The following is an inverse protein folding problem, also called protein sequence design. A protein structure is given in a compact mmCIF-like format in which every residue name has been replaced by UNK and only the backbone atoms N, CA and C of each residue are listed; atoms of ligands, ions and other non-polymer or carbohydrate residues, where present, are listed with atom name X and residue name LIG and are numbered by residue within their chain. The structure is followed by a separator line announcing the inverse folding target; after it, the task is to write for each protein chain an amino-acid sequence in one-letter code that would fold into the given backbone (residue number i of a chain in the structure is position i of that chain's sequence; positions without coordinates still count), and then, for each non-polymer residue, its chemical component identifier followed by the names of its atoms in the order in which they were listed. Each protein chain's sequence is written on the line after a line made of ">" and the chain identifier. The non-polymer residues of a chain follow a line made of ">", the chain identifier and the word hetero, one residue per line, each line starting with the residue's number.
data_IF_041721640795
#
_entry.id   IF_041721640795
#
_cell.length_a   1.000
_cell.length_b   1.000
_cell.length_c   1.000
_cell.angle_alpha   90.00
_cell.angle_beta   90.00
_cell.angle_gamma   90.00
#
_symmetry.space_group_name_H-M   'P 1'
#
loop_
_entity.id
_entity.type
_entity.pdbx_description
1 polymer ?
#
# COMPACT_ATOMS: atom_id res chain seq x y z
N UNK A 1 3.36 28.90 9.50
CA UNK A 1 2.91 28.70 8.30
C UNK A 1 3.37 27.58 7.84
N UNK A 2 4.84 27.32 7.11
CA UNK A 2 5.71 26.48 6.58
C UNK A 2 5.75 25.06 6.89
N UNK A 3 5.31 24.57 8.40
CA UNK A 3 5.40 23.66 8.93
C UNK A 3 3.88 22.78 8.71
N UNK A 4 2.85 23.39 8.82
CA UNK A 4 1.39 22.99 8.40
C UNK A 4 1.21 22.78 6.96
N UNK A 5 1.47 23.43 6.13
CA UNK A 5 1.69 22.77 4.73
C UNK A 5 2.30 21.73 4.59
N UNK A 6 3.75 21.08 4.90
CA UNK A 6 4.18 19.92 4.92
C UNK A 6 3.72 18.66 5.47
N UNK A 7 2.88 19.17 6.93
CA UNK A 7 2.07 18.21 7.12
C UNK A 7 0.86 17.36 6.21
N UNK A 8 0.31 19.08 6.00
CA UNK A 8 -0.92 18.44 4.91
C UNK A 8 -0.42 17.48 3.51
N UNK A 9 0.84 17.83 3.48
CA UNK A 9 1.59 17.35 1.82
C UNK A 9 1.76 15.63 2.14
N UNK A 10 2.18 16.15 3.62
CA UNK A 10 2.79 14.00 4.11
C UNK A 10 1.56 13.30 4.18
N UNK A 11 0.57 13.92 4.85
CA UNK A 11 -0.93 13.09 4.88
C UNK A 11 -1.58 12.63 3.59
N UNK A 12 -1.66 14.10 2.80
CA UNK A 12 -1.91 13.33 1.29
C UNK A 12 -0.88 12.13 0.56
N UNK A 13 0.52 12.35 0.41
CA UNK A 13 1.06 11.24 0.24
C UNK A 13 1.35 9.87 1.11
N UNK A 14 0.51 9.69 2.52
CA UNK A 14 0.72 8.68 3.19
C UNK A 14 -0.92 8.15 2.70
N UNK A 15 -1.93 8.64 2.61
CA UNK A 15 -3.23 8.36 2.41
C UNK A 15 -2.94 7.38 0.86
N UNK A 16 -2.52 7.93 -0.30
CA UNK A 16 -1.82 7.49 -1.02
C UNK A 16 -0.80 6.49 -1.36
N UNK A 17 -0.35 6.25 -0.41
CA UNK A 17 0.23 5.04 0.14
C UNK A 17 -0.32 3.83 0.23
N UNK A 18 -1.30 4.27 1.21
CA UNK A 18 -2.47 3.62 1.80
C UNK A 18 -3.29 2.84 0.31
N UNK A 19 -3.62 3.68 -0.34
CA UNK A 19 -4.42 3.33 -1.41
C UNK A 19 -4.08 2.12 -2.25
N UNK A 20 -2.54 2.96 -2.92
CA UNK A 20 -1.55 1.51 -3.24
C UNK A 20 -1.85 0.52 -2.97
N UNK A 21 -1.26 0.45 -1.45
CA UNK A 21 -1.28 -0.90 -0.84
C UNK A 21 -2.50 -1.55 -0.65
N UNK A 22 -4.08 -1.04 -0.95
CA UNK A 22 -4.78 -1.48 -1.18
C UNK A 22 -5.29 -2.20 -2.44
N UNK A 23 -4.83 -1.64 -3.86
CA UNK A 23 -4.81 -1.69 -5.13
C UNK A 23 -3.92 -3.05 -5.54
N UNK A 24 -2.43 -2.83 -4.65
CA UNK A 24 -1.69 -3.77 -5.02
C UNK A 24 -2.45 -5.38 -4.38
N UNK A 25 -2.95 -5.50 -3.38
CA UNK A 25 -3.36 -6.44 -2.69
C UNK A 25 -4.88 -6.77 -3.37
N UNK A 26 -5.56 -6.18 -3.98
CA UNK A 26 -6.91 -6.07 -4.54
C UNK A 26 -6.68 -7.33 -6.28
N UNK A 27 -5.20 -6.49 -6.81
CA UNK A 27 -4.54 -7.03 -8.02
C UNK A 27 -4.00 -8.26 -7.55
N UNK A 28 -3.22 -8.42 -6.68
CA UNK A 28 -3.28 -10.04 -6.17
C UNK A 28 -3.69 -11.15 -6.14
N UNK A 29 -4.86 -10.29 -5.06
CA UNK A 29 -6.19 -11.85 -5.31
C UNK A 29 -6.47 -12.03 -6.41
N UNK A 30 -7.01 -10.83 -7.40
CA UNK A 30 -7.92 -10.87 -8.44
C UNK A 30 -6.60 -12.08 -9.95
N UNK A 31 -5.79 -11.73 -9.47
CA UNK A 31 -4.91 -12.85 -10.11
C UNK A 31 -4.40 -14.08 -10.05
N UNK A 32 -4.38 -14.27 -8.87
CA UNK A 32 -4.40 -15.60 -7.89
C UNK A 32 -6.23 -16.32 -8.17
N UNK A 33 -7.07 -15.74 -7.82
CA UNK A 33 -8.44 -16.46 -8.82
C UNK A 33 -8.35 -16.53 -10.00
N UNK A 34 -7.86 -15.75 -10.59
CA UNK A 34 -7.63 -16.35 -12.14
C UNK A 34 -6.67 -17.18 -12.46
N UNK A 35 -5.44 -17.45 -11.78
CA UNK A 35 -4.52 -18.58 -11.57
C UNK A 35 -5.34 -19.28 -11.97
N UNK A 36 -5.93 -19.85 -10.28
CA UNK A 36 -6.61 -20.84 -10.05
C UNK A 36 -7.72 -21.26 -10.86
N UNK A 37 -8.45 -20.77 -11.52
CA UNK A 37 -9.41 -21.27 -12.81
C UNK A 37 -8.23 -21.26 -14.24
N UNK A 38 -7.26 -20.62 -14.35
CA UNK A 38 -6.70 -20.86 -15.45
C UNK A 38 -5.62 -22.23 -15.67
N UNK A 39 -4.91 -22.53 -14.16
CA UNK A 39 -3.69 -23.16 -14.24
C UNK A 39 -2.63 -22.71 -14.20
N UNK A 40 -2.31 -21.29 -14.31
CA UNK A 40 -1.34 -20.15 -14.97
C UNK A 40 -0.41 -19.37 -14.37
N UNK A 41 -0.81 -19.12 -12.87
CA UNK A 41 0.18 -18.59 -11.95
C UNK A 41 0.74 -19.29 -11.21
N UNK A 42 1.98 -18.54 -10.36
CA UNK A 42 2.78 -19.45 -9.82
C UNK A 42 2.51 -18.93 -8.34
N UNK A 43 2.52 -19.55 -7.34
CA UNK A 43 1.99 -19.13 -5.82
C UNK A 43 3.15 -17.47 -5.27
N UNK A 44 4.33 -17.85 -5.91
CA UNK A 44 5.25 -16.67 -5.81
C UNK A 44 4.74 -15.62 -6.39
N UNK A 45 3.55 -15.27 -7.40
CA UNK A 45 3.06 -14.12 -7.92
C UNK A 45 2.40 -13.39 -6.69
N UNK A 46 1.29 -13.92 -6.17
CA UNK A 46 0.81 -13.81 -5.23
C UNK A 46 1.49 -13.10 -4.32
N UNK A 47 2.66 -14.54 -3.62
CA UNK A 47 3.47 -13.79 -2.80
C UNK A 47 4.48 -12.25 -3.22
N UNK A 48 4.27 -11.82 -4.01
CA UNK A 48 5.26 -10.97 -4.62
C UNK A 48 4.26 -9.74 -4.13
N UNK A 49 3.12 -9.90 -4.70
CA UNK A 49 1.96 -8.54 -4.88
C UNK A 49 1.58 -8.55 -3.19
N UNK A 50 1.29 -9.67 -2.41
CA UNK A 50 1.27 -9.16 -1.50
C UNK A 50 2.16 -8.33 -0.61
N UNK A 51 3.28 -9.10 -0.69
CA UNK A 51 4.80 -7.95 0.18
C UNK A 51 4.50 -6.69 0.00
N UNK A 52 4.44 -6.33 -1.76
CA UNK A 52 4.28 -5.22 -1.99
C UNK A 52 2.84 -4.27 -1.35
N UNK A 53 1.96 -4.92 -1.43
CA UNK A 53 0.98 -4.50 -0.64
C UNK A 53 1.27 -3.73 0.75
N UNK A 54 1.58 -4.79 1.62
CA UNK A 54 2.10 -4.49 2.88
C UNK A 54 2.78 -3.44 2.93
N UNK A 55 3.83 -3.76 1.93
CA UNK A 55 5.09 -2.23 2.25
C UNK A 55 4.73 -1.14 1.97
N UNK A 56 3.78 -0.78 1.41
CA UNK A 56 2.96 0.15 1.00
C UNK A 56 2.22 0.50 1.81
N UNK A 57 1.55 -0.35 2.76
CA UNK A 57 0.48 -0.07 4.09
C UNK A 57 1.42 0.30 5.29
N UNK A 58 3.35 -0.41 5.20
CA UNK A 58 3.99 0.21 6.58
C UNK A 58 3.90 1.58 6.62
N UNK A 59 4.79 1.80 4.66
CA UNK A 59 5.03 3.31 4.61
C UNK A 59 4.18 4.28 4.73
N UNK A 60 3.06 4.17 4.31
CA UNK A 60 1.58 5.09 4.29
C UNK A 60 1.32 5.20 6.00
N UNK A 61 0.97 4.50 7.02
CA UNK A 61 0.76 4.65 8.38
C UNK A 61 2.30 4.94 9.12
N UNK A 62 3.42 4.43 8.86
CA UNK A 62 4.43 5.38 9.63
C UNK A 62 4.55 6.44 9.19
N UNK A 63 3.96 7.01 7.86
CA UNK A 63 3.94 8.41 7.86
C UNK A 63 3.09 9.27 8.55
N UNK A 64 2.02 8.40 9.01
CA UNK A 64 0.49 9.65 9.68
C UNK A 64 0.91 9.04 10.87
N UNK A 65 2.10 8.53 11.39
CA UNK A 65 2.42 8.12 13.07
C UNK A 65 3.25 9.52 13.07
N UNK A 66 4.29 9.60 12.72
CA UNK A 66 5.43 10.39 12.56
C UNK A 66 4.37 12.40 12.26
N UNK A 67 3.50 12.14 11.50
CA UNK A 67 2.61 13.46 11.91
C UNK A 67 2.33 14.13 12.94
N UNK A 68 1.24 12.60 13.43
CA UNK A 68 0.68 12.70 14.86
C UNK A 68 1.63 12.65 15.95
N UNK A 69 3.21 12.38 15.83
CA UNK A 69 4.15 12.77 17.12
C UNK A 69 4.97 14.09 16.64
N UNK A 70 4.60 14.69 15.74
CA UNK A 70 5.16 16.29 15.77
C UNK A 70 4.11 17.39 15.53
N UNK A 71 3.15 16.94 15.85
CA UNK A 71 1.52 17.65 16.03
C UNK A 71 1.92 18.36 17.68
#
# INVERSE_FOLDING_TARGET
>A
MKSQFNAIQIKTISNLMIDLGKLFFTASIVGFLFSEVTKQISPISFAGGLITSVTYFVIGVNMLKLIKENE
#
